data_IF_913488797187
#
_entry.id   IF_913488797187
#
_cell.length_a   1.000
_cell.length_b   1.000
_cell.length_c   1.000
_cell.angle_alpha   90.00
_cell.angle_beta   90.00
_cell.angle_gamma   90.00
#
_symmetry.space_group_name_H-M   'P 1'
#
loop_
_entity.id
_entity.type
_entity.pdbx_description
1 polymer ?
#
# COMPACT_ATOMS: atom_id res chain seq x y z
N UNK A 1 -17.73 -32.94 45.53
CA UNK A 1 -18.14 -32.17 44.45
C UNK A 1 -18.04 -30.70 44.37
N UNK A 2 -17.57 -29.68 45.71
CA UNK A 2 -17.69 -28.71 45.46
C UNK A 2 -16.29 -28.18 44.78
N UNK A 3 -15.50 -29.29 46.00
CA UNK A 3 -14.07 -28.92 45.54
C UNK A 3 -13.01 -28.77 44.65
N UNK A 4 -13.68 -29.22 43.32
CA UNK A 4 -13.25 -29.54 41.83
C UNK A 4 -13.55 -28.35 41.29
N UNK A 5 -14.91 -27.48 41.52
CA UNK A 5 -15.27 -26.46 40.93
C UNK A 5 -14.80 -25.40 41.56
N UNK A 6 -13.55 -25.16 43.18
CA UNK A 6 -13.09 -24.14 43.83
C UNK A 6 -11.63 -24.31 42.68
N UNK A 7 -11.27 -25.42 42.51
CA UNK A 7 -9.94 -25.63 42.35
C UNK A 7 -10.13 -25.41 40.56
N UNK A 8 -11.13 -25.58 39.78
CA UNK A 8 -11.33 -24.80 38.03
C UNK A 8 -11.47 -23.28 38.29
N UNK A 9 -12.15 -22.69 39.31
CA UNK A 9 -12.05 -21.53 39.25
C UNK A 9 -10.68 -20.39 39.31
N UNK A 10 -9.97 -21.27 40.70
CA UNK A 10 -8.84 -21.21 40.72
C UNK A 10 -7.68 -20.46 39.84
N UNK A 11 -8.36 -21.57 39.20
CA UNK A 11 -6.81 -21.66 37.88
C UNK A 11 -7.51 -20.73 36.79
N UNK A 12 -9.12 -20.01 36.64
CA UNK A 12 -9.25 -19.17 35.53
C UNK A 12 -8.70 -17.62 35.36
N UNK A 13 -8.50 -17.35 36.98
CA UNK A 13 -8.41 -15.93 37.88
C UNK A 13 -6.98 -15.75 36.79
N UNK A 14 -5.69 -16.40 36.93
CA UNK A 14 -4.75 -15.74 36.52
C UNK A 14 -4.31 -15.26 35.03
N UNK A 15 -5.18 -15.90 33.84
CA UNK A 15 -5.64 -15.97 32.61
C UNK A 15 -6.40 -14.55 32.60
N UNK A 16 -7.18 -14.26 33.11
CA UNK A 16 -8.19 -13.38 32.93
C UNK A 16 -7.73 -12.15 32.67
N UNK A 17 -6.79 -12.12 34.74
CA UNK A 17 -5.47 -11.16 34.48
C UNK A 17 -4.81 -10.63 33.72
N UNK A 18 -4.33 -11.81 32.86
CA UNK A 18 -2.99 -11.49 31.42
C UNK A 18 -4.23 -11.16 30.49
N UNK A 19 -5.38 -11.81 30.05
CA UNK A 19 -5.90 -10.95 28.90
C UNK A 19 -5.85 -9.65 29.42
N UNK A 20 -6.53 -9.28 30.61
CA UNK A 20 -6.93 -8.08 30.99
C UNK A 20 -5.55 -6.93 30.85
N UNK A 21 -4.45 -7.77 31.13
CA UNK A 21 -3.38 -7.02 31.25
C UNK A 21 -2.57 -6.26 29.83
N UNK A 22 -3.20 -7.30 28.97
CA UNK A 22 -2.70 -7.27 27.36
C UNK A 22 -3.68 -6.46 26.63
N UNK A 23 -5.02 -6.56 27.31
CA UNK A 23 -5.98 -5.71 27.20
C UNK A 23 -5.26 -4.25 27.03
N UNK A 24 -4.85 -3.52 28.24
CA UNK A 24 -4.46 -2.71 29.00
C UNK A 24 -3.12 -2.01 28.48
N UNK A 25 -2.31 -3.13 28.02
CA UNK A 25 -0.58 -2.73 27.43
C UNK A 25 -1.33 -2.11 25.78
N UNK A 26 -2.17 -3.13 24.87
CA UNK A 26 -2.40 -3.07 23.99
C UNK A 26 -3.59 -1.31 23.73
N UNK A 27 -4.37 -0.98 24.63
CA UNK A 27 -5.11 0.06 24.98
C UNK A 27 -4.15 1.33 24.88
N UNK A 28 -3.21 0.95 25.72
CA UNK A 28 -1.92 2.03 25.84
C UNK A 28 -0.99 2.43 24.99
N UNK A 29 -0.75 1.30 24.03
CA UNK A 29 -0.08 1.73 22.84
C UNK A 29 -0.85 2.09 21.54
N UNK A 30 -1.91 2.39 21.87
CA UNK A 30 -2.74 3.08 20.97
C UNK A 30 -2.96 4.33 20.95
N UNK A 31 -3.41 4.51 22.22
CA UNK A 31 -3.18 6.05 22.67
C UNK A 31 -1.95 7.07 22.81
N UNK A 32 -1.05 6.20 23.08
CA UNK A 32 0.02 6.76 23.22
C UNK A 32 0.71 6.86 21.63
N UNK A 33 0.34 6.03 20.50
CA UNK A 33 0.46 6.16 18.91
C UNK A 33 -0.34 7.49 18.55
N UNK A 34 -1.44 7.80 18.85
CA UNK A 34 -2.38 8.54 18.29
C UNK A 34 -1.90 9.90 18.97
N UNK A 35 -1.73 10.38 20.33
CA UNK A 35 -0.72 11.39 20.83
C UNK A 35 0.18 11.90 20.07
N UNK A 36 1.03 10.88 19.78
CA UNK A 36 1.96 10.86 18.90
C UNK A 36 1.88 11.30 17.49
N UNK A 37 1.31 11.24 17.16
CA UNK A 37 0.69 10.83 15.80
C UNK A 37 0.03 12.72 15.91
N UNK A 38 -0.89 13.31 16.19
CA UNK A 38 -1.96 14.65 16.69
C UNK A 38 -0.39 15.50 16.88
N UNK A 39 0.46 15.23 17.77
CA UNK A 39 1.66 16.03 17.87
C UNK A 39 2.57 16.42 16.81
N UNK A 40 2.81 15.45 15.97
CA UNK A 40 3.61 15.06 15.25
C UNK A 40 2.68 16.06 13.69
N UNK A 41 1.56 15.71 13.81
CA UNK A 41 0.87 16.96 12.54
C UNK A 41 -0.18 17.93 13.02
N UNK A 42 0.17 18.24 14.06
CA UNK A 42 -0.29 19.63 14.71
C UNK A 42 0.00 20.90 13.96
N UNK A 43 -1.43 21.66 13.25
CA UNK A 43 -1.66 22.85 12.85
C UNK A 43 -0.76 22.55 11.18
N UNK A 44 -1.17 21.34 10.76
CA UNK A 44 -0.75 21.32 9.26
C UNK A 44 -1.58 22.22 8.57
N UNK A 45 -0.59 23.06 7.73
CA UNK A 45 -0.99 23.61 6.58
C UNK A 45 -0.31 23.48 5.49
N UNK A 46 -1.39 24.00 4.06
CA UNK A 46 -0.89 23.14 2.79
C UNK A 46 -0.87 24.75 2.40
N UNK A 47 0.10 25.53 1.32
CA UNK A 47 0.30 26.70 0.79
C UNK A 47 0.55 26.06 -0.82
N UNK A 48 -0.20 27.05 -1.91
CA UNK A 48 0.73 26.76 -3.13
C UNK A 48 1.38 28.25 -3.02
N UNK A 49 2.83 28.21 -2.95
CA UNK A 49 3.27 29.78 -3.36
C UNK A 49 4.67 29.64 -3.86
N UNK A 50 5.19 30.62 -5.06
CA UNK A 50 6.09 30.43 -5.87
C UNK A 50 6.43 29.07 -6.08
N UNK A 51 5.00 28.68 -7.17
CA UNK A 51 5.14 27.23 -8.11
C UNK A 51 5.80 26.02 -7.46
N UNK A 52 5.45 26.44 -5.67
CA UNK A 52 5.98 25.33 -5.09
C UNK A 52 4.70 24.95 -4.01
N UNK A 53 4.80 23.83 -3.75
CA UNK A 53 3.64 22.83 -3.01
C UNK A 53 4.42 23.21 -1.09
N UNK A 54 4.04 23.90 -0.54
CA UNK A 54 4.66 23.98 0.80
C UNK A 54 3.78 23.31 1.57
N UNK A 55 4.23 22.80 2.58
CA UNK A 55 3.46 22.03 3.86
C UNK A 55 4.30 22.47 5.17
N UNK A 56 3.79 22.79 5.84
CA UNK A 56 4.40 22.95 7.10
C UNK A 56 3.44 22.62 8.25
N UNK A 57 4.35 21.77 9.38
CA UNK A 57 2.83 20.84 10.42
C UNK A 57 4.46 20.53 11.58
N UNK A 58 3.21 20.36 12.52
CA UNK A 58 4.58 20.11 14.14
C UNK A 58 4.32 20.60 14.92
N UNK A 59 4.22 20.53 16.02
CA UNK A 59 3.78 21.15 17.43
C UNK A 59 5.21 21.05 18.06
N UNK A 60 5.75 19.41 18.43
CA UNK A 60 7.39 20.24 19.28
C UNK A 60 8.14 20.21 18.02
N UNK A 61 8.29 19.32 16.65
CA UNK A 61 9.19 19.95 15.68
C UNK A 61 8.84 20.34 14.35
N UNK A 62 8.79 21.91 14.09
CA UNK A 62 8.16 22.59 13.19
C UNK A 62 8.84 21.60 11.72
N UNK A 63 8.37 21.30 11.04
CA UNK A 63 8.50 20.74 9.90
C UNK A 63 8.25 21.19 8.41
N UNK A 64 9.00 22.21 7.71
CA UNK A 64 8.59 22.57 6.76
C UNK A 64 9.25 21.90 5.15
N UNK A 65 8.19 21.42 4.30
CA UNK A 65 8.89 21.01 3.32
C UNK A 65 7.88 21.78 2.28
N UNK A 66 8.84 21.65 1.19
CA UNK A 66 9.04 22.49 -0.13
C UNK A 66 8.92 21.46 -1.57
N UNK A 67 7.69 21.27 -1.91
CA UNK A 67 7.64 20.50 -3.32
C UNK A 67 7.34 21.00 -4.37
N UNK A 68 8.53 21.10 -5.48
CA UNK A 68 8.41 21.35 -7.03
C UNK A 68 7.07 21.08 -7.62
N UNK A 69 6.60 21.40 -8.50
CA UNK A 69 5.97 20.07 -9.53
C UNK A 69 6.84 19.38 -10.01
N UNK A 70 8.13 19.83 -10.75
CA UNK A 70 8.52 19.11 -11.68
C UNK A 70 9.56 17.99 -10.92
N UNK A 71 9.65 17.69 -9.67
CA UNK A 71 10.35 17.44 -8.73
C UNK A 71 9.09 16.35 -8.42
N UNK A 72 8.02 16.05 -8.25
CA UNK A 72 7.29 14.92 -8.41
C UNK A 72 6.97 13.52 -9.03
N UNK A 73 7.93 12.68 -8.72
CA UNK A 73 7.85 11.35 -9.46
C UNK A 73 6.50 10.80 -9.54
N UNK A 74 5.95 10.60 -8.55
CA UNK A 74 4.55 9.29 -7.97
C UNK A 74 3.59 10.39 -6.96
N UNK A 75 2.29 10.28 -7.47
CA UNK A 75 1.34 10.39 -6.07
C UNK A 75 0.49 9.92 -6.11
N UNK A 76 0.06 9.39 -4.77
CA UNK A 76 -0.45 8.13 -4.03
C UNK A 76 -1.49 8.36 -3.48
N UNK A 77 -3.18 8.20 -4.52
CA UNK A 77 -4.23 8.77 -3.34
C UNK A 77 -4.76 7.54 -2.32
N UNK A 78 -4.55 7.70 -1.09
CA UNK A 78 -4.67 6.65 0.05
C UNK A 78 -5.93 6.86 0.82
N UNK A 79 -6.92 5.67 0.29
CA UNK A 79 -8.23 6.00 0.97
C UNK A 79 -9.13 4.93 1.94
N UNK A 80 -8.90 4.69 3.34
CA UNK A 80 -9.36 3.31 4.27
C UNK A 80 -10.64 4.07 4.33
N UNK A 81 -11.82 2.47 4.59
CA UNK A 81 -12.98 2.57 4.76
C UNK A 81 -13.55 3.74 5.78
N UNK A 82 -12.88 4.26 6.85
CA UNK A 82 -13.44 5.61 7.49
C UNK A 82 -13.16 6.94 6.86
N UNK A 83 -11.87 7.18 6.10
CA UNK A 83 -11.93 8.02 5.02
C UNK A 83 -12.68 8.47 3.71
N UNK A 84 -13.59 7.18 3.60
CA UNK A 84 -14.43 7.12 2.59
C UNK A 84 -15.14 7.75 3.25
N UNK A 85 -16.24 7.28 4.57
CA UNK A 85 -17.00 7.41 5.06
C UNK A 85 -16.92 8.81 5.08
N UNK A 86 -15.68 9.60 5.31
CA UNK A 86 -15.89 11.21 5.64
C UNK A 86 -15.20 11.72 4.47
N UNK A 87 -15.21 11.40 3.28
CA UNK A 87 -14.97 12.28 2.20
C UNK A 87 -13.19 12.83 2.23
N UNK A 88 -12.42 11.75 2.93
CA UNK A 88 -11.10 12.27 3.17
C UNK A 88 -10.06 11.33 2.35
N UNK A 89 -8.93 11.97 1.81
CA UNK A 89 -7.75 10.93 1.49
C UNK A 89 -6.49 11.63 1.71
N UNK A 90 -5.50 10.75 2.06
CA UNK A 90 -4.12 10.91 2.68
C UNK A 90 -3.72 11.09 1.03
N UNK A 91 -2.97 11.83 0.82
CA UNK A 91 -1.71 12.02 -0.22
C UNK A 91 -0.58 11.70 0.24
N UNK A 92 0.28 10.88 -0.77
CA UNK A 92 1.83 11.18 -0.81
C UNK A 92 2.08 11.44 -1.97
N UNK A 93 3.10 11.98 -2.07
CA UNK A 93 4.11 12.58 -2.91
C UNK A 93 5.18 12.27 -2.97
N UNK A 94 5.36 11.23 -3.97
CA UNK A 94 7.13 10.90 -3.93
C UNK A 94 8.09 12.18 -4.77
N UNK A 95 9.27 12.16 -4.37
CA UNK A 95 9.65 13.48 -5.01
C UNK A 95 11.71 13.03 -5.07
N UNK A 96 12.16 13.62 -5.65
CA UNK A 96 13.61 13.43 -6.09
C UNK A 96 14.08 14.23 -5.36
N UNK A 97 14.76 13.97 -3.95
CA UNK A 97 15.14 14.13 -3.20
C UNK A 97 16.95 14.44 -3.31
N UNK A 98 17.04 15.81 -3.13
CA UNK A 98 18.42 16.59 -3.28
C UNK A 98 19.54 16.40 -2.04
N UNK A 99 19.07 16.06 -0.78
CA UNK A 99 19.35 16.28 0.45
C UNK A 99 20.40 14.60 0.38
N UNK A 100 21.26 14.61 0.89
CA UNK A 100 22.38 13.60 1.00
C UNK A 100 22.32 13.06 2.86
N UNK A 101 21.40 12.88 2.95
CA UNK A 101 20.53 12.14 4.59
C UNK A 101 20.16 10.73 4.47
N UNK A 102 21.42 10.07 4.78
CA UNK A 102 21.09 8.53 4.34
C UNK A 102 19.95 7.98 5.10
N UNK A 103 20.02 8.15 6.47
CA UNK A 103 18.80 7.96 7.32
C UNK A 103 17.71 8.17 7.32
N UNK A 104 16.77 8.76 6.21
CA UNK A 104 15.54 9.33 5.96
C UNK A 104 15.32 9.00 4.28
N UNK A 105 15.39 7.58 3.92
CA UNK A 105 15.67 7.38 2.34
C UNK A 105 14.15 7.61 1.86
N UNK A 106 13.22 7.86 2.34
CA UNK A 106 11.98 8.93 1.54
C UNK A 106 11.23 9.68 2.51
N UNK A 107 12.09 11.24 2.10
CA UNK A 107 11.04 12.37 2.17
C UNK A 107 10.04 12.48 1.27
N UNK A 108 9.39 11.92 0.96
CA UNK A 108 8.02 12.28 0.40
C UNK A 108 7.13 13.17 1.11
N UNK A 109 6.35 14.00 0.28
CA UNK A 109 5.37 14.71 1.37
C UNK A 109 4.32 13.84 1.70
N UNK A 110 3.93 13.47 2.65
CA UNK A 110 2.19 13.25 3.70
C UNK A 110 1.71 14.06 3.71
N UNK A 111 -0.08 14.46 2.91
CA UNK A 111 -0.54 15.26 3.20
C UNK A 111 -1.99 14.31 3.89
N UNK A 112 -2.24 14.26 5.24
CA UNK A 112 -3.22 13.52 6.01
C UNK A 112 -4.74 14.55 5.39
N UNK A 113 -5.57 13.92 5.70
CA UNK A 113 -7.23 14.25 5.25
C UNK A 113 -7.50 15.33 4.65
N UNK A 114 -6.92 14.90 3.11
CA UNK A 114 -7.63 16.48 2.05
C UNK A 114 -8.90 15.75 1.45
N UNK A 115 -9.74 16.96 1.27
CA UNK A 115 -11.01 16.76 0.87
C UNK A 115 -10.79 16.54 -0.95
N UNK A 116 -12.05 15.22 -1.45
CA UNK A 116 -11.86 15.38 -2.99
C UNK A 116 -11.78 16.44 -3.83
N UNK A 117 -12.37 17.64 -3.61
CA UNK A 117 -12.00 19.37 -4.41
C UNK A 117 -10.75 19.74 -4.04
N UNK A 118 -10.10 19.76 -2.88
CA UNK A 118 -8.53 20.05 -2.58
C UNK A 118 -7.54 19.07 -3.29
N UNK A 119 -8.22 17.74 -3.28
CA UNK A 119 -7.04 16.84 -3.78
C UNK A 119 -7.38 16.83 -5.73
N UNK A 120 -8.21 17.67 -6.05
CA UNK A 120 -8.34 17.98 -7.32
C UNK A 120 -7.46 18.89 -7.51
N UNK A 121 -7.99 20.27 -7.36
CA UNK A 121 -6.71 21.14 -7.18
C UNK A 121 -5.21 20.92 -6.95
N UNK A 122 -4.94 20.08 -5.81
CA UNK A 122 -3.57 20.21 -5.73
C UNK A 122 -2.98 18.54 -7.16
N UNK A 123 -3.76 17.96 -7.90
CA UNK A 123 -3.52 16.95 -9.02
C UNK A 123 -3.63 17.83 -10.29
N UNK A 124 -3.90 19.32 -10.26
CA UNK A 124 -4.13 20.21 -11.23
C UNK A 124 -3.04 20.95 -11.27
N UNK A 125 -2.78 21.41 -10.27
CA UNK A 125 -1.19 22.01 -9.78
C UNK A 125 -0.10 21.60 -9.98
N UNK A 126 -0.27 20.30 -10.06
CA UNK A 126 1.35 19.29 -9.97
C UNK A 126 1.49 19.12 -11.32
N UNK A 127 0.25 18.63 -11.91
CA UNK A 127 0.38 18.19 -13.45
C UNK A 127 -0.12 18.89 -14.59
N UNK A 128 -0.88 19.98 -14.16
CA UNK A 128 -1.62 20.59 -15.03
C UNK A 128 -2.48 19.95 -16.05
N UNK A 129 -3.34 19.10 -15.59
CA UNK A 129 -4.32 18.40 -15.77
C UNK A 129 -5.28 18.16 -14.86
N UNK A 130 -6.70 18.62 -15.19
CA UNK A 130 -7.92 18.08 -14.36
C UNK A 130 -7.43 16.07 -13.86
N UNK A 131 -8.24 16.32 -12.81
CA UNK A 131 -8.69 14.52 -11.99
C UNK A 131 -9.52 14.18 -12.99
N UNK A 132 -9.27 13.24 -13.72
CA UNK A 132 -10.70 12.33 -14.52
C UNK A 132 -10.72 10.99 -14.02
N UNK A 133 -11.66 10.26 -13.59
CA UNK A 133 -11.95 8.81 -13.20
C UNK A 133 -11.53 7.98 -14.46
N UNK A 134 -11.25 6.80 -14.83
CA UNK A 134 -10.97 6.24 -15.46
C UNK A 134 -11.42 5.31 -15.37
N UNK A 135 -12.48 5.15 -16.82
CA UNK A 135 -13.69 4.00 -16.53
C UNK A 135 -13.06 2.77 -16.94
N UNK A 136 -12.16 2.19 -17.90
CA UNK A 136 -11.57 1.31 -18.41
C UNK A 136 -10.07 1.13 -17.62
N UNK A 137 -10.49 -0.03 -16.82
CA UNK A 137 -9.17 -0.63 -16.31
C UNK A 137 -8.81 -2.30 -16.28
N UNK A 138 -7.17 -2.66 -16.79
CA UNK A 138 -7.18 -4.16 -16.50
C UNK A 138 -6.88 -4.72 -15.27
N UNK A 139 -7.53 -5.92 -15.18
CA UNK A 139 -6.65 -6.88 -13.82
C UNK A 139 -5.57 -7.67 -14.28
N UNK A 140 -4.78 -7.86 -13.33
CA UNK A 140 -3.67 -9.37 -13.16
C UNK A 140 -4.67 -9.77 -13.50
N UNK A 141 -4.02 -11.10 -14.17
CA UNK A 141 -4.43 -12.94 -13.92
C UNK A 141 -4.86 -13.18 -12.98
N UNK A 142 -6.11 -13.91 -12.48
CA UNK A 142 -6.62 -14.98 -11.50
C UNK A 142 -5.26 -16.00 -11.47
N UNK A 143 -4.56 -16.31 -12.27
CA UNK A 143 -3.32 -17.10 -11.72
C UNK A 143 -2.62 -16.60 -10.58
N UNK A 144 -2.45 -14.72 -10.46
CA UNK A 144 -2.12 -14.70 -9.43
C UNK A 144 -2.33 -14.85 -7.74
N UNK A 145 -3.67 -15.13 -7.89
CA UNK A 145 -4.59 -15.08 -6.35
C UNK A 145 -4.35 -17.32 -6.24
N UNK A 146 -3.79 -18.08 -7.55
CA UNK A 146 -3.87 -19.05 -7.28
C UNK A 146 -2.51 -19.20 -6.80
N UNK A 147 -1.81 -18.57 -7.65
CA UNK A 147 -0.05 -19.13 -7.11
C UNK A 147 -0.38 -19.04 -5.43
N UNK A 148 -0.70 -18.01 -5.13
CA UNK A 148 -0.32 -17.32 -3.76
C UNK A 148 -1.27 -18.39 -3.08
N UNK A 149 -2.20 -19.21 -3.12
CA UNK A 149 -3.37 -19.66 -2.55
C UNK A 149 -2.71 -20.80 -2.62
N UNK A 150 -1.86 -21.34 -3.28
CA UNK A 150 -1.19 -22.97 -3.60
C UNK A 150 0.12 -23.01 -2.93
N UNK A 151 0.41 -21.61 -2.19
CA UNK A 151 1.87 -21.69 -1.21
C UNK A 151 1.10 -21.56 -0.13
N UNK A 152 -0.20 -21.09 0.06
CA UNK A 152 -0.33 -20.39 1.44
C UNK A 152 -1.07 -22.30 1.90
N UNK A 153 -1.26 -23.39 0.59
CA UNK A 153 -1.83 -24.52 1.00
C UNK A 153 -1.45 -25.56 1.51
N UNK A 154 0.34 -25.47 0.86
CA UNK A 154 1.52 -26.25 1.30
C UNK A 154 1.80 -25.81 2.81
N UNK A 155 2.11 -24.52 3.27
CA UNK A 155 2.10 -24.20 4.56
C UNK A 155 1.44 -24.61 5.42
N UNK A 156 0.09 -24.47 5.04
CA UNK A 156 -1.32 -25.22 6.22
C UNK A 156 -0.67 -26.51 6.40
N UNK A 157 -0.59 -27.82 5.36
CA UNK A 157 -0.33 -28.65 5.11
C UNK A 157 0.56 -29.23 5.70
N UNK A 158 2.26 -28.43 5.95
CA UNK A 158 3.28 -28.66 7.03
C UNK A 158 2.72 -28.10 8.31
N UNK A 159 2.33 -27.55 8.42
CA UNK A 159 1.63 -26.70 9.58
C UNK A 159 1.17 -28.07 10.68
N UNK A 160 0.17 -28.34 9.84
CA UNK A 160 -0.98 -29.48 10.04
C UNK A 160 -0.35 -30.57 10.23
N UNK A 161 0.98 -31.03 9.44
CA UNK A 161 1.65 -32.26 10.06
C UNK A 161 2.76 -32.04 11.14
N UNK A 162 3.61 -31.49 11.31
CA UNK A 162 4.05 -30.72 12.21
C UNK A 162 3.59 -31.00 13.83
N UNK A 163 2.20 -30.34 13.79
CA UNK A 163 1.35 -30.73 14.66
C UNK A 163 0.73 -31.80 14.90
N UNK A 164 0.64 -32.61 13.87
CA UNK A 164 0.73 -34.33 14.10
C UNK A 164 1.85 -35.05 15.10
N UNK A 165 3.07 -34.05 14.84
CA UNK A 165 4.00 -34.79 15.19
C UNK A 165 4.03 -34.83 16.99
N UNK A 166 3.94 -33.64 17.43
CA UNK A 166 4.08 -32.64 18.28
C UNK A 166 2.76 -33.12 19.52
N UNK A 167 1.62 -34.00 19.04
CA UNK A 167 0.18 -34.44 19.71
C UNK A 167 -0.54 -33.24 19.79
N UNK A 168 -0.87 -32.13 19.15
CA UNK A 168 -1.22 -30.73 19.44
C UNK A 168 -2.32 -30.53 18.41
N UNK A 169 -3.02 -31.67 17.65
CA UNK A 169 -4.42 -31.75 16.44
C UNK A 169 -5.07 -30.81 17.23
N UNK A 170 -5.58 -31.32 18.39
CA UNK A 170 -6.56 -30.56 18.65
C UNK A 170 -6.93 -29.43 18.63
N UNK A 171 -5.80 -28.28 18.35
CA UNK A 171 -5.41 -26.94 18.14
C UNK A 171 -6.03 -26.57 16.34
N UNK A 172 -6.37 -27.31 15.32
CA UNK A 172 -6.17 -27.67 14.29
C UNK A 172 -6.87 -26.52 13.55
N UNK A 173 -7.83 -26.13 14.23
CA UNK A 173 -9.28 -24.84 13.83
C UNK A 173 -8.26 -23.70 13.68
N UNK A 174 -7.53 -23.68 14.57
CA UNK A 174 -5.90 -22.10 14.76
C UNK A 174 -5.81 -21.83 13.17
N UNK A 175 -4.81 -22.92 12.53
CA UNK A 175 -4.60 -22.40 11.62
C UNK A 175 -4.98 -22.95 10.11
N UNK A 176 -6.25 -23.71 10.36
CA UNK A 176 -7.37 -23.16 9.34
C UNK A 176 -7.94 -22.73 9.41
N UNK A 177 -8.40 -21.56 10.38
CA UNK A 177 -9.29 -20.16 10.29
C UNK A 177 -8.39 -19.72 9.70
N UNK A 178 -7.10 -19.26 9.96
CA UNK A 178 -6.01 -18.38 9.77
C UNK A 178 -6.42 -18.49 8.11
N UNK A 179 -5.88 -19.98 7.59
CA UNK A 179 -5.63 -20.09 6.68
C UNK A 179 -7.17 -19.44 6.05
N UNK A 180 -8.21 -19.86 5.48
CA UNK A 180 -9.12 -19.21 5.38
C UNK A 180 -9.41 -17.22 5.11
N UNK A 181 -8.89 -16.60 6.63
CA UNK A 181 -8.61 -15.33 6.82
C UNK A 181 -7.70 -14.74 5.79
N UNK A 182 -6.81 -15.34 5.55
CA UNK A 182 -5.32 -14.88 4.48
C UNK A 182 -5.73 -15.04 3.07
N UNK A 183 -6.46 -16.06 3.10
CA UNK A 183 -6.97 -16.24 2.02
C UNK A 183 -8.26 -15.18 1.19
N UNK A 184 -9.02 -15.20 1.97
CA UNK A 184 -10.04 -13.80 1.95
C UNK A 184 -9.40 -12.50 1.62
N UNK A 185 -8.19 -12.29 2.76
CA UNK A 185 -6.91 -11.05 2.48
C UNK A 185 -6.52 -11.28 1.12
N UNK A 186 -6.25 -12.23 0.48
CA UNK A 186 -5.74 -12.49 -0.68
C UNK A 186 -6.54 -12.24 -1.63
N UNK A 187 -7.72 -12.36 -1.69
CA UNK A 187 -8.55 -12.15 -3.05
C UNK A 187 -9.43 -10.94 -2.82
N UNK A 188 -9.52 -10.53 -1.83
CA UNK A 188 -9.88 -9.11 -1.62
C UNK A 188 -8.79 -8.11 -2.14
N UNK A 189 -7.17 -8.37 -1.93
CA UNK A 189 -6.22 -7.46 -2.61
C UNK A 189 -6.33 -7.91 -3.85
N UNK A 190 -6.80 -8.84 -4.80
CA UNK A 190 -6.89 -8.95 -6.01
C UNK A 190 -7.85 -8.46 -6.78
N UNK A 191 -9.21 -8.30 -6.20
CA UNK A 191 -10.22 -7.54 -6.65
C UNK A 191 -10.12 -6.38 -6.87
N UNK A 192 -9.51 -6.00 -5.53
CA UNK A 192 -8.83 -4.31 -5.56
C UNK A 192 -8.10 -3.68 -6.72
N UNK A 193 -7.46 -4.73 -7.16
CA UNK A 193 -5.97 -4.64 -7.74
C UNK A 193 -6.13 -3.99 -9.25
N UNK A 194 -6.38 -2.82 -10.20
CA UNK A 194 -7.13 -1.89 -11.02
C UNK A 194 -6.07 -1.71 -11.71
N UNK A 195 -5.04 -1.94 -12.41
CA UNK A 195 -4.60 -1.37 -13.99
C UNK A 195 -5.41 0.05 -14.96
N UNK A 196 -5.16 1.14 -15.16
CA UNK A 196 -5.35 1.93 -16.24
C UNK A 196 -4.17 2.66 -16.61
N UNK A 197 -4.55 2.87 -18.03
CA UNK A 197 -3.32 3.60 -19.21
C UNK A 197 -4.32 4.39 -19.40
N UNK A 198 -3.96 5.73 -19.22
CA UNK A 198 -4.64 7.12 -19.98
C UNK A 198 -3.41 8.19 -19.77
N UNK A 199 -3.41 8.57 -21.13
CA UNK A 199 -3.08 9.57 -21.63
C UNK A 199 -1.62 9.65 -21.53
N UNK A 200 -0.73 9.86 -21.02
CA UNK A 200 0.76 10.07 -20.44
C UNK A 200 0.54 9.31 -18.49
N UNK A 201 -0.35 8.87 -18.40
CA UNK A 201 -0.31 7.93 -17.18
C UNK A 201 -0.34 6.95 -17.12
N UNK A 202 0.67 5.85 -15.83
CA UNK A 202 -0.25 4.74 -15.78
C UNK A 202 -0.19 4.80 -14.40
N UNK A 203 -1.85 4.63 -13.71
CA UNK A 203 -2.45 4.32 -12.67
C UNK A 203 -2.70 3.08 -11.99
N UNK A 204 -2.06 3.02 -11.04
CA UNK A 204 -2.22 1.62 -10.52
C UNK A 204 -3.15 1.70 -9.08
N UNK A 205 -4.45 1.31 -9.11
CA UNK A 205 -5.48 0.95 -7.79
C UNK A 205 -5.09 -0.03 -6.91
N UNK A 206 -4.38 -0.59 -5.84
CA UNK A 206 -4.41 -1.56 -4.86
C UNK A 206 -4.40 -1.48 -3.70
N UNK A 207 -4.58 -2.48 -2.86
CA UNK A 207 -5.23 -2.38 -1.48
C UNK A 207 -5.81 -3.19 -1.01
N UNK A 208 -6.13 -3.40 0.40
CA UNK A 208 -6.97 -4.52 0.70
C UNK A 208 -7.86 -3.66 2.15
N UNK A 209 -7.36 -3.01 3.33
CA UNK A 209 -7.80 -1.81 4.28
C UNK A 209 -7.99 -0.75 3.15
N UNK A 210 -6.86 -0.29 3.58
CA UNK A 210 -5.97 0.81 2.97
C UNK A 210 -5.96 1.28 0.99
N UNK A 211 -7.17 1.70 0.37
CA UNK A 211 -7.12 1.72 -0.92
C UNK A 211 -5.94 2.84 -1.61
N UNK A 212 -5.23 2.45 -2.27
CA UNK A 212 -3.99 3.31 -2.70
C UNK A 212 -4.21 3.58 -4.17
N UNK A 213 -4.16 4.35 -4.95
CA UNK A 213 -4.49 4.74 -6.10
C UNK A 213 -2.92 5.76 -6.86
N UNK A 214 -2.07 4.92 -7.47
CA UNK A 214 -0.91 5.62 -7.65
C UNK A 214 -0.88 6.11 -9.01
N UNK A 215 -0.24 7.22 -9.43
CA UNK A 215 -0.51 8.15 -10.29
C UNK A 215 0.93 8.20 -10.44
N UNK A 216 1.44 7.38 -11.51
CA UNK A 216 2.80 7.79 -12.29
C UNK A 216 2.76 7.97 -13.68
N UNK A 217 3.58 9.33 -13.97
CA UNK A 217 3.59 10.18 -15.21
C UNK A 217 4.62 8.97 -15.93
N UNK A 218 4.29 9.03 -17.26
CA UNK A 218 5.40 8.04 -18.17
C UNK A 218 6.61 8.65 -18.38
N UNK A 219 6.69 9.95 -18.59
CA UNK A 219 7.91 10.78 -18.59
C UNK A 219 9.15 10.16 -17.87
N UNK A 220 8.53 9.82 -15.86
CA UNK A 220 9.41 9.96 -14.91
C UNK A 220 9.92 8.82 -14.53
N UNK A 221 9.89 7.55 -15.56
CA UNK A 221 10.14 6.08 -16.02
C UNK A 221 11.56 6.40 -16.13
N UNK A 222 12.73 5.84 -15.15
CA UNK A 222 13.86 5.86 -15.79
C UNK A 222 14.57 4.18 -15.90
N UNK A 223 14.04 3.48 -15.29
CA UNK A 223 14.12 1.78 -15.74
C UNK A 223 12.74 1.34 -15.62
N UNK A 224 12.96 0.26 -16.70
CA UNK A 224 11.74 -1.32 -17.02
C UNK A 224 12.66 -2.01 -17.06
N UNK A 225 12.15 -2.52 -16.05
CA UNK A 225 12.67 -4.34 -16.01
C UNK A 225 11.52 -5.36 -15.87
N UNK A 226 11.57 -6.24 -16.66
CA UNK A 226 10.66 -7.23 -17.01
C UNK A 226 10.91 -8.47 -16.34
N UNK A 227 10.34 -9.13 -15.67
CA UNK A 227 10.63 -10.26 -14.87
C UNK A 227 9.00 -11.01 -15.42
N UNK A 228 9.83 -12.02 -16.32
CA UNK A 228 9.28 -13.19 -16.55
C UNK A 228 9.43 -14.86 -16.27
N UNK A 229 9.16 -15.62 -15.49
CA UNK A 229 8.82 -16.99 -15.25
C UNK A 229 8.76 -18.13 -16.44
N UNK A 230 9.54 -19.22 -16.96
CA UNK A 230 9.34 -20.08 -17.39
C UNK A 230 7.68 -20.38 -17.71
N UNK A 231 6.73 -20.47 -16.59
CA UNK A 231 5.60 -20.76 -16.32
C UNK A 231 5.02 -19.60 -17.04
N UNK A 232 5.28 -18.14 -16.76
CA UNK A 232 4.34 -17.22 -17.02
C UNK A 232 5.08 -17.18 -18.40
N UNK A 233 5.88 -17.32 -19.25
CA UNK A 233 5.86 -17.10 -20.26
C UNK A 233 4.93 -17.88 -21.44
N UNK A 234 5.06 -19.27 -20.84
CA UNK A 234 3.93 -20.59 -21.68
C UNK A 234 2.82 -20.05 -21.39
N UNK A 235 2.44 -19.00 -20.59
CA UNK A 235 0.95 -18.33 -20.44
C UNK A 235 1.20 -17.27 -20.67
N UNK A 236 1.27 -16.66 -21.63
CA UNK A 236 1.88 -15.02 -22.14
C UNK A 236 1.28 -13.70 -21.20
N UNK A 237 1.95 -14.08 -19.82
CA UNK A 237 1.98 -13.72 -18.75
C UNK A 237 2.61 -12.79 -18.71
N UNK A 238 2.99 -11.42 -17.93
CA UNK A 238 4.49 -10.70 -17.36
C UNK A 238 4.10 -10.33 -16.26
N UNK A 239 5.51 -9.66 -15.68
CA UNK A 239 5.51 -8.89 -14.34
C UNK A 239 6.25 -7.50 -14.84
N UNK A 240 6.17 -6.68 -14.76
CA UNK A 240 7.28 -5.40 -14.77
C UNK A 240 7.60 -4.67 -13.27
N UNK A 241 8.46 -4.32 -13.56
CA UNK A 241 9.29 -3.50 -12.48
C UNK A 241 9.19 -2.07 -13.02
N UNK A 242 9.02 -0.57 -12.86
CA UNK A 242 9.12 0.69 -13.37
C UNK A 242 9.65 1.26 -12.39
N UNK A 243 10.56 1.97 -12.32
CA UNK A 243 11.25 2.51 -11.39
C UNK A 243 11.90 4.00 -11.63
N UNK A 244 11.50 5.08 -11.17
CA UNK A 244 11.73 6.59 -10.78
C UNK A 244 12.93 6.68 -9.96
N UNK A 245 13.31 7.82 -9.98
CA UNK A 245 14.44 7.77 -8.69
C UNK A 245 14.16 7.71 -7.30
N UNK A 246 12.85 8.11 -7.13
CA UNK A 246 12.65 7.84 -5.47
C UNK A 246 11.82 6.54 -5.63
N UNK A 247 11.00 5.92 -6.67
CA UNK A 247 10.19 4.65 -5.94
C UNK A 247 9.91 3.97 -7.36
N UNK A 248 9.57 2.74 -6.78
CA UNK A 248 9.15 1.65 -8.02
C UNK A 248 7.89 1.44 -8.16
N UNK A 249 7.07 0.88 -9.08
CA UNK A 249 5.73 0.38 -9.06
C UNK A 249 6.11 -0.54 -10.07
N UNK A 250 5.20 -1.83 -9.67
CA UNK A 250 5.54 -3.11 -9.87
C UNK A 250 3.88 -3.91 -10.09
N UNK A 251 4.10 -3.88 -11.29
CA UNK A 251 2.82 -4.59 -11.87
C UNK A 251 2.77 -6.21 -12.21
N UNK A 252 2.20 -7.53 -11.56
CA UNK A 252 2.42 -8.85 -11.74
C UNK A 252 1.42 -9.22 -12.26
N UNK A 253 1.80 -10.46 -12.83
CA UNK A 253 0.96 -11.25 -13.83
C UNK A 253 -0.06 -10.52 -14.62
N UNK A 254 0.39 -9.73 -15.16
CA UNK A 254 -0.50 -9.34 -16.59
C UNK A 254 -0.19 -9.88 -17.99
N UNK A 255 -0.88 -9.25 -18.62
CA UNK A 255 -1.05 -9.76 -20.03
C UNK A 255 0.44 -9.33 -20.53
N UNK A 256 1.15 -10.37 -21.26
CA UNK A 256 2.47 -10.13 -21.94
C UNK A 256 2.65 -8.94 -23.05
N UNK A 257 0.98 -8.82 -24.03
CA UNK A 257 1.26 -8.20 -25.03
C UNK A 257 0.45 -6.63 -24.38
N UNK A 258 -0.19 -6.59 -23.36
CA UNK A 258 -0.41 -5.34 -22.77
C UNK A 258 0.71 -4.35 -22.06
N UNK A 259 1.66 -5.27 -21.52
CA UNK A 259 2.96 -4.96 -20.85
C UNK A 259 4.12 -4.71 -21.87
N UNK A 260 4.32 -5.38 -22.92
CA UNK A 260 4.82 -4.74 -24.15
C UNK A 260 4.82 -3.62 -25.16
N UNK A 261 3.01 -3.67 -25.04
CA UNK A 261 2.76 -2.22 -25.56
C UNK A 261 2.86 -1.12 -24.61
N UNK A 262 2.84 -1.25 -23.40
CA UNK A 262 3.15 0.11 -22.11
C UNK A 262 4.56 0.57 -22.21
N UNK A 263 5.40 -0.88 -22.08
CA UNK A 263 7.27 -0.85 -22.21
C UNK A 263 7.67 -0.17 -23.51
N UNK A 264 6.84 -0.42 -24.50
CA UNK A 264 7.86 0.50 -25.96
C UNK A 264 7.23 1.97 -25.69
N UNK A 265 5.72 1.65 -25.55
CA UNK A 265 5.39 3.22 -25.16
C UNK A 265 5.90 4.37 -24.73
N UNK A 266 6.00 3.76 -23.38
CA UNK A 266 7.10 4.57 -21.89
C UNK A 266 8.94 4.54 -22.89
N UNK A 267 9.56 3.75 -23.60
CA UNK A 267 10.60 3.70 -23.40
C UNK A 267 10.86 4.73 -24.93
N UNK A 268 9.82 4.57 -25.89
CA UNK A 268 9.99 5.88 -27.46
C UNK A 268 9.61 7.22 -26.38
N UNK A 269 8.91 7.01 -25.69
CA UNK A 269 8.81 8.58 -24.81
C UNK A 269 10.35 8.69 -24.13
N UNK A 270 11.15 8.40 -23.37
CA UNK A 270 12.08 8.27 -22.92
C UNK A 270 13.07 8.64 -24.01
N UNK A 271 13.38 7.93 -24.90
CA UNK A 271 14.21 8.35 -26.20
C UNK A 271 13.86 9.62 -26.60
N UNK A 272 12.45 9.91 -26.72
CA UNK A 272 12.04 11.30 -27.73
C UNK A 272 12.96 12.33 -26.66
N UNK A 273 12.54 12.41 -25.51
CA UNK A 273 12.81 13.35 -24.35
C UNK A 273 13.96 13.99 -24.44
N UNK A 274 14.91 13.01 -24.34
CA UNK A 274 16.15 12.66 -23.84
C UNK A 274 17.50 13.24 -25.14
N UNK A 275 16.23 13.65 -26.36
CA UNK A 275 17.49 14.66 -27.38
C UNK A 275 16.99 16.16 -27.84
#
# INVERSE_FOLDING_TARGET
MSIRYLSFQIQFQPYFFGIFFLFILILFVIIFNLIRTLLTYYNYEIQIKNNRLLASYGLINSHIVAVPPKKVQMIHFQQNYFQKLMNLFEVRISQIDSSKNEEKKTQGLLIPGINALEMRKLFRFIYDKDFEEVKEFYRPSSRKVIIRAMYLFFALLIIILVMYFIDILQFMWIPICLFFVVLSLIYISYRNEKLFLKDDFIILKSGIWDLTTTYLQVDKIQEVKIKQSYFQKRRSLASIKLSTFSESLRLNFYDEKLLKNLVNESVYKIEFLCK
#
